data_IF_250440699202
#
_entry.id   IF_250440699202
#
_cell.length_a   1.000
_cell.length_b   1.000
_cell.length_c   1.000
_cell.angle_alpha   90.00
_cell.angle_beta   90.00
_cell.angle_gamma   90.00
#
_symmetry.space_group_name_H-M   'P 1'
#
loop_
_entity.id
_entity.type
_entity.pdbx_description
1 polymer ?
#
# COMPACT_ATOMS: atom_id res chain seq x y z
N UNK A 1 -20.10 18.18 5.57
CA UNK A 1 -20.05 18.06 3.85
C UNK A 1 -18.91 17.55 4.00
N UNK A 2 -19.00 16.47 2.64
CA UNK A 2 -18.37 15.51 2.10
C UNK A 2 -17.24 16.39 0.65
N UNK A 3 -15.97 16.44 0.43
CA UNK A 3 -14.99 16.81 -0.04
C UNK A 3 -13.83 15.83 -0.44
N UNK A 4 -13.80 15.98 -1.84
CA UNK A 4 -12.26 15.05 -2.06
C UNK A 4 -11.59 15.93 -2.87
N UNK A 5 -10.34 15.49 -2.20
CA UNK A 5 -9.60 16.22 -2.44
C UNK A 5 -8.23 15.57 -3.45
N UNK A 6 -8.42 15.86 -4.66
CA UNK A 6 -7.76 15.41 -5.54
C UNK A 6 -5.71 16.26 -5.47
N UNK A 7 -5.07 15.36 -4.80
CA UNK A 7 -4.14 15.96 -4.90
C UNK A 7 -2.42 14.85 -5.48
N UNK A 8 -1.97 15.02 -6.46
CA UNK A 8 -1.24 14.19 -7.46
C UNK A 8 0.42 14.19 -6.60
N UNK A 9 0.93 13.34 -6.18
CA UNK A 9 2.50 12.73 -5.76
C UNK A 9 3.36 14.37 -5.64
N UNK A 10 3.62 14.54 -4.41
CA UNK A 10 4.65 15.71 -4.07
C UNK A 10 3.74 17.24 -3.60
N UNK A 11 2.36 17.22 -4.15
CA UNK A 11 1.33 18.19 -3.50
C UNK A 11 1.41 18.43 -2.63
N UNK A 12 1.94 17.73 -1.43
CA UNK A 12 1.53 18.20 0.12
C UNK A 12 0.76 17.58 0.69
N UNK A 13 -0.04 17.07 -0.30
CA UNK A 13 -1.36 15.92 0.31
C UNK A 13 -1.41 15.94 2.28
N UNK A 14 -0.36 14.61 2.59
CA UNK A 14 -0.45 14.22 3.56
C UNK A 14 0.10 15.24 5.16
N UNK A 15 0.79 16.41 4.60
CA UNK A 15 1.18 17.58 4.81
C UNK A 15 -0.46 18.27 5.38
N UNK A 16 -1.46 19.05 4.39
CA UNK A 16 -2.24 19.52 4.87
C UNK A 16 -3.50 18.48 5.71
N UNK A 17 -3.65 17.69 5.15
CA UNK A 17 -4.10 16.52 6.26
C UNK A 17 -3.71 16.54 7.69
N UNK A 18 -2.83 16.29 7.78
CA UNK A 18 -1.93 16.18 9.04
C UNK A 18 -2.16 18.17 9.79
N UNK A 19 -2.15 18.66 9.23
CA UNK A 19 -2.61 19.80 9.38
C UNK A 19 -4.39 20.50 9.65
N UNK A 20 -5.34 19.55 9.10
CA UNK A 20 -6.53 19.59 9.13
C UNK A 20 -6.97 19.10 10.33
N UNK A 21 -6.38 17.40 11.05
CA UNK A 21 -6.54 17.24 11.57
C UNK A 21 -5.61 17.66 12.95
N UNK A 22 -4.56 18.59 13.07
CA UNK A 22 -4.46 19.02 14.36
C UNK A 22 -5.04 20.42 14.64
N UNK A 23 -5.64 21.10 13.45
CA UNK A 23 -6.57 22.29 13.86
C UNK A 23 -7.88 21.67 14.59
N UNK A 24 -8.42 20.98 14.30
CA UNK A 24 -10.04 20.19 15.00
C UNK A 24 -9.18 19.62 16.57
N UNK A 25 -8.27 19.26 16.52
CA UNK A 25 -7.66 18.83 17.72
C UNK A 25 -7.40 20.11 18.60
N UNK A 26 -6.95 20.93 18.16
CA UNK A 26 -6.57 21.97 19.15
C UNK A 26 -7.94 22.71 19.46
N UNK A 27 -8.97 22.51 18.90
CA UNK A 27 -10.12 23.14 19.31
C UNK A 27 -11.32 22.19 20.59
N UNK A 28 -9.92 20.64 20.85
CA UNK A 28 -10.28 20.14 21.64
C UNK A 28 -11.56 19.18 21.38
N UNK A 29 -12.13 18.76 19.56
CA UNK A 29 -13.27 18.47 18.88
C UNK A 29 -12.01 16.92 18.59
N UNK A 30 -13.02 16.12 17.95
CA UNK A 30 -13.04 14.68 17.76
C UNK A 30 -12.42 14.76 16.14
N UNK A 31 -11.04 14.28 15.80
CA UNK A 31 -10.58 14.30 14.81
C UNK A 31 -10.37 12.75 13.89
N UNK A 32 -10.87 12.00 13.06
CA UNK A 32 -10.36 10.59 12.80
C UNK A 32 -9.89 10.37 11.79
N UNK A 33 -8.26 10.09 11.86
CA UNK A 33 -7.77 9.45 10.71
C UNK A 33 -7.71 8.60 10.17
N UNK A 34 -7.99 8.11 9.13
CA UNK A 34 -7.95 6.46 8.55
C UNK A 34 -7.12 6.76 6.96
N UNK A 35 -7.11 5.60 6.32
CA UNK A 35 -6.28 5.29 5.31
C UNK A 35 -6.80 4.10 4.84
N UNK A 36 -6.33 3.94 3.49
CA UNK A 36 -6.92 2.49 3.29
C UNK A 36 -5.77 1.15 3.01
N UNK A 37 -4.62 1.63 3.22
CA UNK A 37 -3.88 0.80 3.66
C UNK A 37 -2.93 1.18 5.42
N UNK A 38 -2.10 0.46 5.81
CA UNK A 38 -1.58 0.14 6.73
C UNK A 38 -0.14 1.00 6.71
N UNK A 39 0.40 1.40 5.59
CA UNK A 39 1.49 2.21 5.26
C UNK A 39 1.07 3.45 5.35
N UNK A 40 -0.35 4.02 4.34
CA UNK A 40 -0.58 5.30 4.53
C UNK A 40 -1.01 5.99 5.87
N UNK A 41 -1.72 5.02 6.58
CA UNK A 41 -2.20 5.52 8.52
C UNK A 41 -1.15 5.73 8.93
N UNK A 42 0.54 4.88 8.85
CA UNK A 42 1.24 5.39 9.65
C UNK A 42 1.64 6.95 9.62
N UNK A 43 1.31 7.35 8.04
CA UNK A 43 1.66 8.76 7.71
C UNK A 43 1.03 10.11 8.29
N UNK A 44 -0.03 9.36 9.74
CA UNK A 44 -1.50 10.17 9.80
C UNK A 44 -0.93 9.99 11.25
N UNK A 45 -1.33 11.53 11.58
CA UNK A 45 -0.93 11.55 13.45
C UNK A 45 -2.40 10.85 14.06
N UNK A 46 -2.12 9.50 14.71
CA UNK A 46 -3.28 8.85 15.31
C UNK A 46 -3.69 8.10 14.13
N UNK A 47 -3.18 7.87 12.87
CA UNK A 47 -3.66 7.10 11.94
C UNK A 47 -4.04 5.55 12.44
N UNK A 48 -5.14 5.44 11.43
CA UNK A 48 -5.35 3.81 11.25
C UNK A 48 -6.52 3.16 9.84
N UNK A 49 -5.76 2.24 9.74
CA UNK A 49 -6.91 1.43 8.46
C UNK A 49 -8.33 1.70 8.64
N UNK A 50 -8.95 1.91 7.54
CA UNK A 50 -10.67 1.94 7.30
C UNK A 50 -11.02 0.85 7.92
N UNK A 51 -10.52 -0.43 7.92
CA UNK A 51 -11.00 -1.34 7.99
C UNK A 51 -11.08 -1.73 10.00
N UNK A 52 -10.21 -1.30 10.13
CA UNK A 52 -9.95 -1.22 11.61
C UNK A 52 -10.65 -0.35 12.21
N UNK A 53 -10.71 0.98 12.09
CA UNK A 53 -11.23 1.93 12.36
C UNK A 53 -12.76 1.98 12.71
N UNK A 54 -13.26 1.48 11.44
CA UNK A 54 -14.47 1.21 11.21
C UNK A 54 -15.46 0.16 11.15
N UNK A 55 -14.53 -1.13 11.55
CA UNK A 55 -14.75 -2.59 11.31
C UNK A 55 -15.66 -2.98 10.31
N UNK A 56 -15.44 -2.67 9.30
CA UNK A 56 -15.70 -2.75 7.90
C UNK A 56 -15.92 -4.22 7.64
N UNK A 57 -17.16 -4.74 7.12
CA UNK A 57 -17.21 -6.40 6.77
C UNK A 57 -15.69 -6.84 5.37
N UNK A 58 -15.25 -8.19 5.89
CA UNK A 58 -14.65 -8.55 4.97
C UNK A 58 -15.02 -8.51 3.39
N UNK A 59 -16.44 -8.87 3.17
CA UNK A 59 -17.09 -9.14 2.46
C UNK A 59 -17.70 -7.78 1.57
N UNK A 60 -17.67 -7.10 1.25
CA UNK A 60 -18.73 -5.57 1.04
C UNK A 60 -18.89 -5.73 0.17
N UNK A 61 -18.58 -6.46 -0.72
CA UNK A 61 -18.81 -6.70 -2.57
C UNK A 61 -20.39 -7.35 -2.20
N UNK A 62 -20.70 -7.93 -1.05
CA UNK A 62 -21.83 -9.10 -1.58
C UNK A 62 -22.99 -8.78 -0.31
N UNK A 63 -22.90 -7.45 -0.27
CA UNK A 63 -24.01 -7.37 0.72
C UNK A 63 -24.75 -5.69 0.35
N UNK A 64 -26.15 -5.85 0.06
CA UNK A 64 -27.04 -5.36 -0.78
C UNK A 64 -27.05 -3.68 0.17
N UNK A 65 -26.73 -3.74 1.56
CA UNK A 65 -26.62 -2.45 2.51
C UNK A 65 -25.76 -2.79 2.73
N UNK A 66 -24.45 -2.34 2.93
CA UNK A 66 -23.33 -2.83 3.44
C UNK A 66 -23.49 -2.09 4.63
N UNK A 67 -22.98 -2.19 5.94
CA UNK A 67 -23.44 -1.78 7.51
C UNK A 67 -21.66 -1.76 7.74
N UNK A 68 -21.14 -1.19 8.78
CA UNK A 68 -20.22 -1.35 9.64
C UNK A 68 -20.51 -1.77 10.57
N UNK A 69 -19.77 -3.07 11.36
CA UNK A 69 -19.64 -3.94 12.48
C UNK A 69 -19.31 -3.04 13.50
N UNK A 70 -20.35 -1.71 14.05
CA UNK A 70 -19.76 -1.05 15.36
C UNK A 70 -21.76 -1.15 15.52
N UNK A 71 -21.28 -1.64 17.11
CA UNK A 71 -22.72 -1.71 18.23
C UNK A 71 -23.03 -0.02 18.37
N UNK A 72 -24.09 0.49 18.76
CA UNK A 72 -24.52 2.04 19.06
C UNK A 72 -23.98 2.13 20.50
N UNK A 73 -23.92 1.08 21.39
CA UNK A 73 -23.64 1.59 22.67
C UNK A 73 -22.18 1.36 23.03
N UNK A 74 -21.19 0.71 21.78
CA UNK A 74 -19.90 0.78 22.06
C UNK A 74 -18.90 2.14 22.52
N UNK A 75 -17.86 2.00 22.47
CA UNK A 75 -17.09 3.47 22.59
C UNK A 75 -16.93 3.58 21.41
N UNK A 76 -16.44 2.89 20.23
CA UNK A 76 -16.65 3.74 18.86
C UNK A 76 -17.56 4.14 18.47
N UNK A 77 -18.84 3.81 18.84
CA UNK A 77 -19.98 4.47 18.32
C UNK A 77 -20.22 5.87 19.20
N UNK A 78 -19.48 6.19 20.41
CA UNK A 78 -19.84 7.61 20.98
C UNK A 78 -18.73 7.90 20.73
N UNK A 79 -17.45 7.80 20.15
CA UNK A 79 -16.61 8.76 19.26
C UNK A 79 -17.11 9.29 18.01
N UNK A 80 -17.89 8.14 17.08
CA UNK A 80 -18.45 8.59 15.92
C UNK A 80 -19.38 9.52 15.93
N UNK A 81 -20.17 9.70 16.96
CA UNK A 81 -21.29 10.48 17.27
C UNK A 81 -20.93 11.79 17.50
N UNK A 82 -20.06 12.01 18.13
CA UNK A 82 -19.21 13.25 18.42
C UNK A 82 -18.12 13.98 17.42
N UNK A 83 -17.62 12.93 16.72
CA UNK A 83 -16.28 12.86 15.87
C UNK A 83 -16.90 14.66 14.85
N UNK A 84 -16.38 15.43 14.60
CA UNK A 84 -16.36 16.77 13.60
C UNK A 84 -15.69 16.19 12.31
N UNK A 85 -15.04 15.61 12.31
CA UNK A 85 -14.02 15.77 11.11
C UNK A 85 -13.44 14.41 10.88
N UNK A 86 -13.46 13.36 10.05
CA UNK A 86 -13.12 12.24 9.33
C UNK A 86 -12.11 12.30 8.08
N UNK A 87 -11.44 12.20 7.86
CA UNK A 87 -10.29 11.96 7.09
C UNK A 87 -9.79 10.62 6.42
N UNK A 88 -10.07 10.65 5.05
CA UNK A 88 -9.63 9.44 4.75
C UNK A 88 -8.57 9.11 3.15
N UNK A 89 -7.10 8.86 3.46
CA UNK A 89 -6.35 8.72 2.59
C UNK A 89 -6.62 7.79 1.80
N UNK A 90 -5.66 7.83 0.90
CA UNK A 90 -5.50 6.86 -0.52
C UNK A 90 -6.70 6.46 -0.72
N UNK A 91 -7.85 7.00 -0.56
CA UNK A 91 -9.45 6.42 -0.63
C UNK A 91 -9.59 5.67 -2.15
N UNK A 92 -9.09 5.94 -3.30
CA UNK A 92 -9.18 5.69 -4.13
C UNK A 92 -8.86 3.99 -4.23
N UNK A 93 -8.15 3.67 -3.65
CA UNK A 93 -7.83 2.06 -3.41
C UNK A 93 -8.94 1.90 -2.52
N UNK A 94 -10.13 2.17 -1.70
CA UNK A 94 -11.15 1.70 -1.13
C UNK A 94 -12.45 1.41 -2.23
N UNK A 95 -12.74 -0.14 -2.09
CA UNK A 95 -14.65 -0.09 -2.74
C UNK A 95 -15.41 0.87 -2.34
N UNK A 96 -16.40 1.28 -3.14
CA UNK A 96 -17.44 2.29 -3.05
C UNK A 96 -18.19 1.73 -2.15
N UNK A 97 -18.40 0.67 -1.81
CA UNK A 97 -19.29 -0.16 -0.23
C UNK A 97 -18.65 0.18 0.64
N UNK A 98 -17.31 0.39 1.35
CA UNK A 98 -16.68 0.71 2.07
C UNK A 98 -17.56 2.20 2.63
N UNK A 99 -17.50 3.35 1.81
CA UNK A 99 -17.96 4.83 1.80
C UNK A 99 -19.45 4.27 1.96
N UNK A 100 -20.28 3.52 1.57
CA UNK A 100 -22.10 3.67 1.85
C UNK A 100 -21.91 2.81 3.06
N UNK A 101 -21.00 1.83 3.51
CA UNK A 101 -21.33 1.18 4.87
C UNK A 101 -21.17 2.26 6.16
N UNK A 102 -20.39 3.19 5.62
CA UNK A 102 -19.95 4.34 6.59
C UNK A 102 -20.84 5.42 6.68
N UNK A 103 -21.38 5.59 5.78
CA UNK A 103 -22.36 6.53 5.47
C UNK A 103 -23.89 6.13 6.18
N UNK A 104 -24.17 4.95 5.67
CA UNK A 104 -25.65 4.26 6.54
C UNK A 104 -25.48 4.29 8.68
N UNK A 105 -24.13 3.88 8.50
CA UNK A 105 -23.83 3.48 10.23
C UNK A 105 -23.26 4.86 10.98
N UNK A 106 -23.19 5.96 10.35
CA UNK A 106 -22.95 6.87 10.65
C UNK A 106 -24.37 8.19 10.50
N UNK A 107 -25.26 7.53 9.94
CA UNK A 107 -27.12 8.03 9.62
C UNK A 107 -27.54 7.61 11.12
N UNK A 108 -27.04 6.29 11.02
CA UNK A 108 -27.74 6.03 12.55
C UNK A 108 -27.61 5.73 13.73
N UNK A 109 -25.78 6.19 13.91
CA UNK A 109 -25.34 6.44 14.88
C UNK A 109 -25.62 7.91 15.61
N UNK A 110 -26.00 9.23 14.30
CA UNK A 110 -26.03 10.44 14.94
C UNK A 110 -27.30 10.44 14.59
N UNK A 111 -27.92 9.85 14.00
CA UNK A 111 -29.94 10.12 14.53
C UNK A 111 -29.98 10.91 13.28
N UNK A 112 -29.13 11.36 12.05
CA UNK A 112 -29.47 12.77 11.04
C UNK A 112 -29.15 11.83 9.63
N UNK A 113 -29.98 12.16 8.99
CA UNK A 113 -30.54 11.28 7.62
C UNK A 113 -29.53 12.38 6.67
N UNK A 114 -28.38 13.45 6.94
CA UNK A 114 -27.80 13.67 6.23
C UNK A 114 -26.35 12.58 5.61
N UNK A 115 -26.06 13.31 4.80
CA UNK A 115 -24.94 12.06 4.18
C UNK A 115 -23.46 12.51 5.24
N UNK A 116 -23.28 10.98 5.26
CA UNK A 116 -22.41 10.92 6.42
C UNK A 116 -22.58 11.12 7.82
N UNK A 117 -23.86 11.38 8.36
CA UNK A 117 -24.82 11.49 9.58
C UNK A 117 -24.39 13.28 10.04
N UNK A 118 -24.41 13.87 9.02
CA UNK A 118 -23.68 15.22 9.15
C UNK A 118 -22.40 15.16 9.44
N UNK A 119 -21.20 14.88 9.59
CA UNK A 119 -19.75 15.03 9.82
C UNK A 119 -18.86 15.25 7.88
N UNK A 120 -18.33 16.10 8.84
CA UNK A 120 -17.19 16.74 7.78
C UNK A 120 -16.20 15.32 7.38
N UNK A 121 -16.13 15.22 5.86
CA UNK A 121 -15.60 14.09 5.48
C UNK A 121 -14.53 14.56 4.32
N UNK A 122 -13.28 14.35 4.45
CA UNK A 122 -12.04 14.96 3.64
C UNK A 122 -11.77 13.32 3.30
N UNK A 123 -12.13 13.16 1.62
CA UNK A 123 -11.35 12.59 1.08
C UNK A 123 -10.34 12.48 0.27
N UNK A 124 -9.16 11.83 0.82
CA UNK A 124 -7.95 12.01 -0.34
C UNK A 124 -7.41 11.35 -0.99
N UNK A 125 -6.87 10.98 -1.99
CA UNK A 125 -6.44 10.36 -3.30
C UNK A 125 -6.13 10.94 -4.77
N UNK A 126 -5.86 10.20 -5.37
CA UNK A 126 -5.95 10.26 -6.74
C UNK A 126 -6.27 9.40 -7.65
N UNK A 127 -6.77 9.61 -8.44
CA UNK A 127 -7.43 9.01 -9.45
C UNK A 127 -6.68 8.02 -10.69
N UNK A 128 -5.34 8.95 -10.96
CA UNK A 128 -4.74 8.28 -11.75
C UNK A 128 -3.67 7.11 -10.84
N UNK A 129 -3.90 6.80 -9.53
CA UNK A 129 -3.11 5.78 -9.10
C UNK A 129 -3.96 4.59 -9.54
N UNK A 130 -3.87 3.37 -8.71
CA UNK A 130 -4.49 2.28 -8.72
C UNK A 130 -6.01 2.33 -8.01
N UNK A 131 -6.87 1.51 -8.59
CA UNK A 131 -8.38 1.14 -7.70
C UNK A 131 -8.42 0.62 -7.08
N UNK A 132 -9.59 0.20 -6.66
CA UNK A 132 -9.64 -1.43 -5.49
C UNK A 132 -9.35 -2.59 -6.81
N UNK A 133 -8.77 -3.61 -5.91
CA UNK A 133 -8.60 -4.08 -6.75
C UNK A 133 -9.99 -5.15 -6.61
N UNK A 134 -10.35 -5.84 -7.96
CA UNK A 134 -11.18 -7.37 -7.93
C UNK A 134 -11.04 -8.45 -8.10
N UNK A 135 -10.52 -9.59 -7.37
CA UNK A 135 -10.13 -10.61 -7.69
C UNK A 135 -10.85 -11.25 -8.73
N UNK A 136 -10.55 -11.66 -9.68
CA UNK A 136 -10.79 -12.06 -11.55
C UNK A 136 -11.63 -11.09 -11.88
N UNK A 137 -11.98 -9.87 -11.34
CA UNK A 137 -12.51 -8.68 -11.98
C UNK A 137 -12.39 -8.22 -13.17
N UNK A 138 -13.48 -8.31 -13.77
CA UNK A 138 -12.57 -7.18 -15.16
C UNK A 138 -12.64 -5.69 -15.08
N UNK A 139 -12.64 -4.71 -16.47
CA UNK A 139 -12.00 -3.74 -15.90
C UNK A 139 -13.72 -3.02 -15.49
N UNK A 140 -14.75 -3.56 -15.95
CA UNK A 140 -16.06 -3.19 -15.67
C UNK A 140 -16.55 -3.37 -13.68
N UNK A 141 -16.19 -4.17 -13.56
CA UNK A 141 -15.94 -4.54 -12.17
C UNK A 141 -15.04 -3.33 -11.23
N UNK A 142 -13.66 -3.16 -11.67
CA UNK A 142 -13.05 -2.16 -10.99
C UNK A 142 -13.45 -0.92 -11.24
N UNK A 143 -14.47 -0.60 -12.29
CA UNK A 143 -14.73 0.87 -12.38
C UNK A 143 -16.17 0.96 -11.38
N UNK A 144 -16.93 -0.54 -11.51
CA UNK A 144 -18.27 -0.62 -10.27
C UNK A 144 -17.89 -0.19 -9.31
N UNK A 145 -16.64 -1.05 -9.07
CA UNK A 145 -16.07 -0.69 -7.26
C UNK A 145 -16.05 0.63 -6.72
N UNK A 146 -15.00 1.23 -8.04
CA UNK A 146 -15.14 2.69 -7.33
C UNK A 146 -15.66 3.67 -6.89
N UNK A 147 -15.12 4.65 -6.19
CA UNK A 147 -15.96 5.48 -5.15
C UNK A 147 -16.77 6.33 -5.94
N UNK A 148 -16.28 6.74 -7.62
CA UNK A 148 -17.03 7.13 -8.73
C UNK A 148 -18.18 6.98 -8.87
N UNK A 149 -18.40 5.50 -8.59
CA UNK A 149 -19.63 4.76 -9.00
C UNK A 149 -20.68 4.68 -7.64
N UNK A 150 -20.33 5.35 -6.79
CA UNK A 150 -20.79 5.46 -5.29
C UNK A 150 -21.93 6.21 -5.65
N UNK A 151 -23.16 6.35 -5.05
CA UNK A 151 -24.43 7.41 -5.08
C UNK A 151 -23.78 8.44 -4.16
N UNK A 152 -22.80 8.55 -3.18
CA UNK A 152 -22.01 9.41 -2.54
C UNK A 152 -21.52 10.58 -3.38
N UNK A 153 -20.89 10.33 -4.48
CA UNK A 153 -20.05 10.94 -5.33
C UNK A 153 -20.58 11.95 -5.80
N UNK A 154 -21.79 12.38 -6.12
CA UNK A 154 -22.36 13.52 -7.06
C UNK A 154 -23.10 14.53 -5.89
N UNK A 155 -22.86 14.06 -4.79
CA UNK A 155 -23.00 15.21 -3.21
C UNK A 155 -21.54 15.57 -2.72
N UNK A 156 -20.19 14.98 -3.61
CA UNK A 156 -18.83 15.32 -3.22
C UNK A 156 -18.61 17.03 -3.76
N UNK A 157 -18.04 17.68 -3.25
CA UNK A 157 -17.35 18.99 -3.28
C UNK A 157 -15.78 18.35 -3.91
N UNK A 158 -15.39 18.71 -4.72
CA UNK A 158 -13.67 18.37 -5.25
C UNK A 158 -13.29 19.42 -5.10
N UNK A 159 -11.88 19.50 -4.63
CA UNK A 159 -10.77 20.19 -4.42
C UNK A 159 -9.85 19.74 -5.06
N UNK A 160 -8.90 20.28 -5.68
CA UNK A 160 -7.21 20.31 -6.18
C UNK A 160 -6.41 20.81 -5.76
N UNK A 161 -5.12 20.21 -5.31
CA UNK A 161 -3.74 20.41 -5.05
C UNK A 161 -3.11 20.78 -6.41
N UNK A 162 -2.73 21.63 -7.03
CA UNK A 162 -1.57 21.65 -8.35
C UNK A 162 -0.84 22.27 -8.04
N UNK A 163 -0.13 22.87 -7.29
CA UNK A 163 1.14 23.18 -6.86
C UNK A 163 2.00 21.96 -6.49
N UNK A 164 3.12 21.46 -7.30
CA UNK A 164 3.66 20.69 -6.76
C UNK A 164 5.00 21.25 -5.60
N UNK A 165 4.54 21.16 -4.45
CA UNK A 165 5.48 21.43 -3.39
C UNK A 165 6.66 21.07 -3.42
N UNK A 166 8.10 20.01 -4.09
CA UNK A 166 8.78 18.95 -4.06
C UNK A 166 9.70 19.96 -4.48
N UNK A 167 9.49 20.24 -6.16
CA UNK A 167 9.32 21.12 -6.84
C UNK A 167 10.06 22.69 -6.50
N UNK A 168 8.46 23.22 -6.14
CA UNK A 168 8.66 24.67 -5.91
C UNK A 168 9.34 25.50 -4.55
N UNK A 169 9.59 24.14 -3.19
CA UNK A 169 10.65 24.38 -2.47
C UNK A 169 12.04 23.81 -2.88
N UNK A 170 12.43 23.58 -3.77
CA UNK A 170 13.99 23.30 -4.06
C UNK A 170 13.98 23.92 -5.51
N UNK A 171 13.62 24.35 -6.14
CA UNK A 171 14.10 25.71 -7.54
C UNK A 171 14.43 24.94 -8.87
N UNK A 172 14.09 23.86 -9.03
CA UNK A 172 14.63 23.03 -9.76
C UNK A 172 14.00 22.92 -10.50
N UNK A 173 14.50 22.93 -12.15
CA UNK A 173 13.26 23.35 -13.69
C UNK A 173 13.08 21.54 -13.80
N UNK A 174 14.48 20.78 -13.90
CA UNK A 174 14.87 19.39 -13.99
C UNK A 174 13.25 18.18 -13.23
N UNK A 175 12.71 18.88 -11.99
CA UNK A 175 12.07 18.41 -11.30
C UNK A 175 10.74 18.56 -11.89
N UNK A 176 10.60 20.30 -12.16
CA UNK A 176 9.37 20.41 -12.70
C UNK A 176 8.74 19.50 -14.04
N UNK A 177 9.74 19.26 -14.54
CA UNK A 177 9.69 18.80 -16.00
C UNK A 177 9.63 17.12 -15.78
N UNK A 178 10.25 16.42 -14.67
CA UNK A 178 9.58 15.41 -14.19
C UNK A 178 8.20 14.99 -13.53
N UNK A 179 7.91 16.06 -12.96
CA UNK A 179 6.36 16.20 -12.09
C UNK A 179 5.59 16.43 -13.46
N UNK A 180 5.97 17.07 -14.67
CA UNK A 180 4.60 17.24 -15.64
C UNK A 180 4.47 15.76 -16.65
N UNK A 181 5.58 15.30 -16.85
CA UNK A 181 5.89 14.02 -17.27
C UNK A 181 5.25 13.00 -16.15
N UNK A 182 5.41 13.37 -15.41
CA UNK A 182 4.47 11.94 -14.54
C UNK A 182 2.96 12.02 -14.52
N UNK A 183 2.75 13.15 -14.45
CA UNK A 183 1.36 13.87 -14.96
C UNK A 183 0.44 13.42 -16.26
N UNK A 184 1.41 13.59 -17.32
CA UNK A 184 1.05 13.03 -18.60
C UNK A 184 1.01 11.28 -18.84
N UNK A 185 1.58 10.98 -17.94
CA UNK A 185 1.85 9.55 -17.87
C UNK A 185 0.99 9.24 -17.15
N UNK A 186 0.00 9.40 -15.90
CA UNK A 186 -1.07 8.77 -15.25
C UNK A 186 -2.19 9.53 -15.58
N UNK A 187 -2.40 11.01 -16.45
CA UNK A 187 -3.63 11.25 -17.40
C UNK A 187 -3.91 10.21 -18.62
N UNK A 188 -3.08 9.47 -19.01
CA UNK A 188 -2.67 8.51 -20.63
C UNK A 188 -2.23 9.43 -21.51
N UNK A 189 -1.78 10.81 -21.43
CA UNK A 189 -1.48 11.54 -22.41
C UNK A 189 -0.37 11.44 -23.04
N UNK A 190 0.68 10.58 -22.65
CA UNK A 190 1.89 10.18 -23.14
C UNK A 190 1.84 9.47 -24.61
N UNK A 191 1.74 10.02 -25.76
CA UNK A 191 1.58 9.46 -26.76
C UNK A 191 2.81 8.23 -26.83
N UNK A 192 2.01 6.93 -27.23
CA UNK A 192 3.04 5.88 -27.94
C UNK A 192 3.69 6.57 -29.05
N UNK A 193 5.04 5.77 -29.69
CA UNK A 193 5.78 5.76 -30.44
C UNK A 193 5.79 5.10 -31.23
N UNK A 194 5.14 3.80 -31.54
CA UNK A 194 4.63 3.15 -32.30
C UNK A 194 3.52 2.70 -32.18
N UNK A 195 3.46 1.50 -33.30
CA UNK A 195 1.80 0.85 -33.45
C UNK A 195 1.70 0.09 -32.02
N UNK A 196 2.66 -0.49 -31.63
CA UNK A 196 2.45 -1.31 -30.30
C UNK A 196 1.80 -1.20 -29.23
N UNK A 197 1.63 0.40 -28.70
CA UNK A 197 1.07 0.87 -27.83
C UNK A 197 2.04 1.26 -26.30
N UNK A 198 2.97 0.85 -26.49
CA UNK A 198 4.02 1.16 -25.86
C UNK A 198 4.52 2.29 -25.51
N UNK A 199 4.84 2.61 -24.37
CA UNK A 199 5.52 4.39 -24.30
C UNK A 199 6.96 4.18 -23.86
N UNK A 200 8.07 4.91 -24.11
CA UNK A 200 9.05 4.67 -24.34
C UNK A 200 9.79 5.72 -22.72
N UNK A 201 10.72 5.19 -21.65
CA UNK A 201 10.24 5.40 -20.52
C UNK A 201 12.03 6.19 -20.16
N UNK A 202 11.93 6.83 -21.11
CA UNK A 202 13.33 7.51 -21.07
C UNK A 202 13.37 9.14 -20.33
N UNK A 203 12.26 9.16 -20.73
CA UNK A 203 11.52 10.63 -20.32
C UNK A 203 11.22 10.73 -18.67
N UNK A 204 10.90 9.29 -18.04
CA UNK A 204 10.47 9.08 -17.09
C UNK A 204 11.24 9.07 -16.23
N UNK A 205 12.30 7.99 -16.96
CA UNK A 205 13.84 7.59 -15.58
C UNK A 205 14.54 7.23 -16.13
N UNK A 206 16.02 6.69 -15.41
CA UNK A 206 16.64 6.33 -16.31
C UNK A 206 16.91 4.83 -16.64
N UNK A 207 17.41 4.43 -17.51
CA UNK A 207 17.00 2.68 -18.54
C UNK A 207 18.31 1.91 -17.67
N UNK A 208 17.91 0.98 -17.27
CA UNK A 208 18.93 -0.08 -17.17
C UNK A 208 18.57 -1.10 -17.84
N UNK A 209 19.92 -2.45 -18.04
CA UNK A 209 19.61 -3.30 -19.34
C UNK A 209 19.39 -4.08 -18.28
N UNK A 210 20.44 -4.99 -17.36
CA UNK A 210 19.73 -6.37 -17.00
C UNK A 210 19.22 -5.94 -15.07
N UNK A 211 18.72 -6.88 -14.87
CA UNK A 211 18.52 -6.69 -13.53
C UNK A 211 19.35 -6.65 -12.44
N UNK A 212 20.71 -7.43 -13.09
CA UNK A 212 22.12 -6.52 -12.19
C UNK A 212 22.41 -5.48 -11.86
N UNK A 213 22.16 -4.86 -13.21
CA UNK A 213 21.95 -3.00 -13.23
C UNK A 213 21.03 -2.38 -12.27
N UNK A 214 20.11 -3.32 -12.46
CA UNK A 214 18.86 -2.18 -11.54
C UNK A 214 19.15 -2.27 -9.67
N UNK A 215 19.65 -3.82 -9.38
CA UNK A 215 20.12 -4.03 -8.17
C UNK A 215 21.07 -3.13 -7.76
N UNK A 216 22.10 -2.79 -8.52
CA UNK A 216 23.30 -1.96 -8.50
C UNK A 216 22.98 -0.40 -8.40
N UNK A 217 21.96 -0.05 -9.25
CA UNK A 217 22.14 1.23 -9.04
C UNK A 217 20.91 1.66 -7.61
N UNK A 218 19.93 0.75 -7.52
CA UNK A 218 19.15 0.99 -6.22
C UNK A 218 20.04 0.75 -5.02
N UNK A 219 20.60 -0.72 -5.07
CA UNK A 219 21.32 -0.86 -3.78
C UNK A 219 22.60 -1.34 -4.19
N UNK A 220 23.28 0.35 -4.22
CA UNK A 220 24.94 -0.27 -4.38
C UNK A 220 25.81 -0.53 -2.71
N UNK A 221 26.71 -1.44 -3.42
CA UNK A 221 27.29 -2.28 -2.37
C UNK A 221 26.37 -2.58 -0.81
N UNK A 222 25.29 -3.23 -1.26
CA UNK A 222 24.38 -3.88 -0.50
C UNK A 222 25.22 -5.02 0.59
N UNK A 223 25.84 -5.55 0.17
CA UNK A 223 26.54 -6.43 1.23
C UNK A 223 27.72 -5.37 2.55
N UNK A 224 28.00 -4.17 2.02
CA UNK A 224 28.52 -3.04 3.21
C UNK A 224 27.69 -2.37 3.58
N UNK A 225 26.32 -2.13 2.80
CA UNK A 225 25.45 -0.77 3.66
C UNK A 225 24.04 -1.62 4.26
N UNK A 226 24.18 -2.68 4.61
CA UNK A 226 22.98 -3.65 4.95
C UNK A 226 22.54 -3.73 6.31
N UNK A 227 23.20 -2.28 7.23
CA UNK A 227 23.51 -2.29 8.23
C UNK A 227 22.81 -0.94 8.59
N UNK A 228 22.71 0.01 7.65
CA UNK A 228 22.41 1.48 7.75
C UNK A 228 20.85 1.21 7.15
N UNK A 229 20.30 1.18 8.14
CA UNK A 229 18.38 1.49 8.15
C UNK A 229 18.10 2.58 7.64
N UNK A 230 18.98 3.47 7.92
CA UNK A 230 18.57 5.13 7.11
C UNK A 230 18.68 5.04 5.91
N UNK A 231 20.00 3.98 4.86
CA UNK A 231 20.35 3.70 4.03
C UNK A 231 18.57 3.00 3.22
N UNK A 232 18.99 2.07 3.80
CA UNK A 232 17.89 0.66 3.30
C UNK A 232 15.91 0.96 3.19
N UNK A 233 15.57 2.22 4.59
CA UNK A 233 14.57 2.43 4.48
C UNK A 233 14.06 3.48 3.48
N UNK A 234 14.89 4.16 2.71
CA UNK A 234 14.65 5.20 1.62
C UNK A 234 14.76 4.27 -0.22
N UNK A 235 15.42 2.97 0.31
CA UNK A 235 15.10 2.48 -1.13
C UNK A 235 14.32 1.53 -1.61
N UNK A 236 13.75 0.80 -2.30
CA UNK A 236 12.99 -0.18 -2.45
C UNK A 236 13.42 -0.86 -4.58
N UNK A 237 13.20 -1.83 -4.91
CA UNK A 237 13.04 -1.89 -6.39
C UNK A 237 11.31 -2.19 -5.93
N UNK A 238 10.60 -1.85 -7.42
CA UNK A 238 9.18 -2.27 -7.35
C UNK A 238 9.04 -3.59 -8.26
N UNK A 239 8.12 -4.05 -8.57
CA UNK A 239 7.47 -5.00 -9.45
C UNK A 239 5.72 -5.17 -9.87
N UNK A 240 5.13 -5.45 -10.70
CA UNK A 240 3.85 -5.03 -10.68
C UNK A 240 3.62 -6.65 -10.14
N UNK A 241 4.19 -8.03 -10.29
CA UNK A 241 3.56 -8.71 -10.04
C UNK A 241 4.45 -9.45 -8.71
N UNK A 242 3.82 -10.49 -7.35
CA UNK A 242 4.43 -10.76 -6.19
C UNK A 242 5.46 -11.36 -6.14
N UNK A 243 5.49 -12.17 -7.78
CA UNK A 243 6.46 -13.45 -8.34
C UNK A 243 7.46 -12.73 -8.70
N UNK A 244 7.41 -11.87 -8.87
CA UNK A 244 8.70 -11.37 -9.73
C UNK A 244 9.29 -10.70 -7.92
N UNK A 245 8.70 -9.58 -7.07
CA UNK A 245 8.97 -9.35 -5.98
C UNK A 245 9.73 -10.22 -5.23
N UNK A 246 9.02 -11.67 -5.27
CA UNK A 246 9.71 -12.82 -4.20
C UNK A 246 11.14 -13.47 -4.82
N UNK A 247 11.53 -13.27 -6.31
CA UNK A 247 12.47 -13.59 -6.82
C UNK A 247 13.61 -12.82 -6.60
N UNK A 248 13.32 -10.87 -6.58
CA UNK A 248 14.60 -10.38 -6.69
C UNK A 248 14.62 -10.49 -5.11
N UNK A 249 13.89 -10.18 -4.36
CA UNK A 249 14.31 -10.60 -2.57
C UNK A 249 14.99 -11.89 -2.24
N UNK A 250 14.82 -12.59 -3.03
CA UNK A 250 15.52 -13.39 -2.97
C UNK A 250 16.97 -13.51 -3.63
N UNK A 251 17.47 -13.04 -4.88
CA UNK A 251 18.82 -12.29 -5.17
C UNK A 251 19.40 -11.34 -4.35
N UNK A 252 18.56 -10.71 -3.60
CA UNK A 252 19.37 -9.53 -2.69
C UNK A 252 19.83 -9.98 -1.20
N UNK A 253 19.06 -11.09 -0.81
CA UNK A 253 19.25 -11.73 0.21
C UNK A 253 20.81 -12.62 0.50
N UNK A 254 20.91 -13.16 -1.20
CA UNK A 254 22.07 -13.88 -1.36
C UNK A 254 23.48 -12.99 -1.13
N UNK A 255 23.22 -12.18 -1.75
CA UNK A 255 24.73 -10.91 -1.71
C UNK A 255 24.67 -10.36 -0.43
N UNK A 256 23.70 -10.37 0.77
CA UNK A 256 23.84 -9.80 2.27
C UNK A 256 25.37 -11.11 2.74
N UNK A 257 25.99 -10.83 3.80
CA UNK A 257 26.93 -11.54 4.16
C UNK A 257 26.05 -11.85 5.43
N UNK A 258 26.84 -13.19 5.85
CA UNK A 258 26.34 -13.85 7.16
C UNK A 258 25.15 -15.30 6.95
N UNK A 259 25.25 -16.31 7.67
CA UNK A 259 24.62 -17.42 7.29
C UNK A 259 22.48 -17.36 7.33
N UNK A 260 22.04 -17.79 6.34
CA UNK A 260 21.09 -18.07 6.42
C UNK A 260 20.31 -18.55 7.26
N UNK A 261 19.35 -18.05 7.54
CA UNK A 261 18.43 -18.79 9.06
C UNK A 261 17.50 -19.18 8.27
N UNK A 262 16.44 -20.10 8.42
CA UNK A 262 15.40 -21.05 7.75
C UNK A 262 14.33 -21.17 8.35
N UNK A 263 13.23 -20.81 8.43
CA UNK A 263 12.08 -21.14 9.23
C UNK A 263 11.33 -21.78 8.16
N UNK A 264 10.86 -22.85 8.97
CA UNK A 264 9.91 -23.76 7.79
C UNK A 264 8.81 -23.39 9.05
N UNK A 265 7.28 -23.26 8.47
CA UNK A 265 5.93 -23.12 8.79
C UNK A 265 5.24 -24.42 9.52
N UNK A 266 4.46 -24.33 10.13
CA UNK A 266 3.47 -25.21 10.58
C UNK A 266 2.08 -25.37 9.51
N UNK A 267 1.54 -26.34 8.82
CA UNK A 267 0.43 -25.95 8.20
C UNK A 267 -0.34 -27.22 8.74
N UNK A 268 -1.41 -26.68 9.22
CA UNK A 268 -2.93 -27.85 9.49
C UNK A 268 -4.24 -27.46 9.10
N UNK A 269 -4.97 -28.53 8.66
CA UNK A 269 -6.04 -27.99 8.15
C UNK A 269 -7.10 -27.83 9.19
N UNK A 270 -8.06 -27.16 9.20
CA UNK A 270 -8.88 -26.52 10.39
C UNK A 270 -10.24 -27.64 10.65
N UNK A 271 -10.61 -28.83 9.46
CA UNK A 271 -11.22 -29.72 10.19
C UNK A 271 -10.38 -30.29 9.95
N UNK A 272 -10.67 -31.50 11.01
CA UNK A 272 -9.62 -32.79 11.25
C UNK A 272 -10.13 -33.69 10.27
N UNK A 273 -11.16 -33.76 9.73
CA UNK A 273 -12.12 -34.45 8.28
C UNK A 273 -10.93 -34.51 7.12
N UNK A 274 -10.80 -33.16 7.21
CA UNK A 274 -10.53 -32.61 5.66
C UNK A 274 -8.32 -33.12 5.69
N UNK A 275 -8.09 -33.42 6.54
CA UNK A 275 -6.73 -33.74 6.98
C UNK A 275 -6.23 -34.66 6.43
N UNK A 276 -7.18 -35.72 5.41
CA UNK A 276 -7.12 -36.74 4.67
C UNK A 276 -6.96 -36.35 3.24
N UNK A 277 -7.36 -35.17 2.64
CA UNK A 277 -7.77 -35.09 1.57
C UNK A 277 -6.70 -33.94 1.30
N UNK A 278 -6.17 -33.34 2.48
CA UNK A 278 -5.05 -32.43 2.45
C UNK A 278 -3.93 -32.49 2.89
N UNK A 279 -3.18 -33.17 3.05
CA UNK A 279 -1.46 -33.85 3.67
C UNK A 279 -0.97 -32.45 3.86
N UNK A 280 -0.23 -32.24 4.91
CA UNK A 280 0.59 -30.92 4.97
C UNK A 280 1.67 -30.68 4.34
N UNK A 281 2.15 -31.60 3.46
CA UNK A 281 2.76 -31.57 2.58
C UNK A 281 2.66 -30.87 0.98
N UNK A 282 1.37 -31.48 1.22
CA UNK A 282 0.47 -30.29 0.15
C UNK A 282 0.27 -28.56 0.20
N UNK A 283 -0.29 -28.73 1.74
CA UNK A 283 -0.08 -27.39 2.07
C UNK A 283 1.05 -26.55 2.46
N UNK A 284 2.24 -27.38 2.04
CA UNK A 284 3.47 -26.50 2.18
C UNK A 284 3.78 -26.10 0.93
N UNK A 285 2.57 -26.48 0.13
CA UNK A 285 3.47 -26.01 -1.20
C UNK A 285 2.65 -24.72 -2.01
N UNK A 286 1.25 -24.48 -1.32
CA UNK A 286 0.92 -23.18 -1.16
C UNK A 286 1.11 -21.93 -0.56
N UNK A 287 1.08 -20.76 -1.84
CA UNK A 287 1.88 -19.68 -1.39
C UNK A 287 0.53 -18.65 -1.71
N UNK A 288 -0.61 -18.48 -0.48
CA UNK A 288 -2.04 -17.59 -1.06
C UNK A 288 -1.47 -16.20 -0.41
N UNK A 289 -2.36 -15.58 -1.13
CA UNK A 289 -1.86 -13.96 -1.17
C UNK A 289 -1.98 -13.27 0.68
N UNK A 290 -0.66 -12.78 1.21
CA UNK A 290 -0.88 -11.76 2.12
C UNK A 290 -0.31 -13.03 3.21
N UNK A 291 -0.08 -14.29 3.13
CA UNK A 291 0.46 -15.65 3.90
C UNK A 291 1.86 -15.15 3.96
N UNK A 292 2.85 -15.56 4.69
CA UNK A 292 4.18 -15.85 4.52
C UNK A 292 4.33 -17.21 4.26
N UNK A 293 5.54 -17.49 3.54
CA UNK A 293 5.70 -18.84 2.61
C UNK A 293 6.05 -19.77 3.38
N UNK A 294 5.87 -20.97 3.25
CA UNK A 294 6.45 -22.32 3.88
C UNK A 294 7.68 -22.06 4.33
N UNK A 295 8.76 -22.13 3.46
CA UNK A 295 10.00 -21.85 3.85
C UNK A 295 10.32 -19.93 3.76
N UNK A 296 10.61 -19.73 4.95
CA UNK A 296 11.00 -18.52 5.44
C UNK A 296 12.58 -18.30 4.99
N UNK A 297 13.67 -17.75 4.27
CA UNK A 297 14.42 -17.66 4.70
C UNK A 297 15.42 -16.34 4.93
N UNK A 298 16.06 -15.69 6.00
CA UNK A 298 16.28 -14.43 5.91
C UNK A 298 17.61 -14.20 7.11
N UNK A 299 17.94 -13.06 6.60
CA UNK A 299 19.69 -12.94 7.48
C UNK A 299 19.58 -11.04 8.25
N UNK A 300 20.48 -11.61 9.52
CA UNK A 300 20.60 -10.42 9.86
C UNK A 300 20.90 -9.30 9.28
N UNK A 301 20.21 -8.05 9.63
CA UNK A 301 20.48 -6.95 8.64
C UNK A 301 20.10 -6.94 7.09
N UNK A 302 18.90 -8.15 7.43
CA UNK A 302 17.54 -8.06 6.16
C UNK A 302 16.78 -6.96 6.12
N UNK A 303 16.17 -6.24 5.32
CA UNK A 303 14.82 -5.23 5.06
C UNK A 303 13.64 -6.42 5.37
N UNK A 304 12.65 -6.23 5.88
CA UNK A 304 11.25 -7.05 5.76
C UNK A 304 10.14 -6.25 6.28
N UNK A 305 9.24 -7.00 5.99
CA UNK A 305 7.54 -6.19 5.75
C UNK A 305 6.57 -7.11 6.50
N UNK A 306 6.11 -6.39 7.95
CA UNK A 306 4.97 -7.12 8.32
C UNK A 306 3.60 -7.51 7.50
N UNK A 307 3.05 -8.08 7.44
CA UNK A 307 1.82 -9.01 6.61
C UNK A 307 0.72 -8.84 7.48
N UNK A 308 0.87 -8.51 9.01
CA UNK A 308 -0.51 -8.48 9.84
C UNK A 308 -0.53 -7.35 10.89
N UNK A 309 -1.44 -6.55 10.99
CA UNK A 309 -1.37 -6.07 12.45
C UNK A 309 -1.19 -6.65 13.70
N UNK A 310 0.31 -6.68 14.53
CA UNK A 310 0.62 -6.75 15.60
C UNK A 310 -0.10 -5.98 17.00
N UNK A 311 0.73 -4.74 16.43
CA UNK A 311 0.32 -3.45 17.82
C UNK A 311 -0.07 -2.40 17.13
N UNK A 312 -1.06 -1.67 16.61
CA UNK A 312 -1.28 -0.47 15.87
C UNK A 312 -1.20 0.24 16.81
N UNK A 313 -0.82 1.35 16.58
CA UNK A 313 -0.26 1.94 15.45
C UNK A 313 1.29 1.89 14.89
N UNK A 314 1.96 0.99 15.43
CA UNK A 314 3.38 0.59 15.58
C UNK A 314 3.75 -0.38 14.50
N UNK A 315 3.20 -1.19 14.75
CA UNK A 315 3.33 -2.53 14.31
C UNK A 315 2.17 -3.17 13.34
N UNK A 316 1.91 -2.18 11.87
CA UNK A 316 0.82 -2.46 10.88
C UNK A 316 1.29 -3.61 9.72
N UNK A 317 0.61 -3.98 9.08
CA UNK A 317 0.72 -4.66 7.53
C UNK A 317 1.49 -3.28 6.64
N UNK A 318 2.57 -4.09 6.39
CA UNK A 318 3.33 -2.70 5.28
C UNK A 318 4.31 -2.30 6.70
N UNK A 319 4.36 -2.35 7.68
CA UNK A 319 5.60 -1.82 8.04
C UNK A 319 6.92 -2.14 7.51
N UNK A 320 7.73 -1.38 7.74
CA UNK A 320 9.24 -2.40 7.42
C UNK A 320 10.20 -1.87 8.76
N UNK A 321 11.19 -3.25 8.97
CA UNK A 321 11.70 -3.30 9.69
C UNK A 321 13.26 -4.02 8.81
N UNK A 322 13.85 -3.67 9.91
CA UNK A 322 15.54 -4.08 9.57
C UNK A 322 15.78 -5.05 10.80
N UNK A 323 16.09 -6.32 10.08
CA UNK A 323 16.46 -7.61 10.91
C UNK A 323 17.63 -7.31 11.79
N UNK A 324 17.53 -7.46 13.05
CA UNK A 324 18.33 -7.39 14.19
C UNK A 324 19.00 -8.56 14.46
N UNK A 325 18.26 -9.64 15.17
CA UNK A 325 18.34 -10.86 15.99
C UNK A 325 17.44 -11.59 15.19
N UNK A 326 17.96 -13.15 15.05
CA UNK A 326 17.15 -14.14 14.61
C UNK A 326 17.08 -15.37 15.39
N UNK A 327 15.82 -15.32 15.93
CA UNK A 327 15.89 -16.41 17.39
C UNK A 327 14.87 -17.70 16.87
N UNK A 328 14.93 -18.62 17.49
CA UNK A 328 13.56 -19.78 17.28
C UNK A 328 12.21 -19.45 17.27
N UNK A 329 11.85 -18.55 17.92
CA UNK A 329 10.61 -18.21 17.89
C UNK A 329 10.13 -16.93 17.49
N UNK A 330 11.19 -16.17 17.69
CA UNK A 330 10.90 -14.44 17.66
C UNK A 330 12.10 -14.30 17.13
N UNK A 331 11.85 -13.07 16.16
CA UNK A 331 12.69 -12.12 15.17
C UNK A 331 12.65 -10.63 16.21
N UNK A 332 13.98 -10.53 16.51
CA UNK A 332 14.46 -8.92 16.90
C UNK A 332 14.56 -8.24 15.35
N UNK A 333 13.79 -7.25 15.68
CA UNK A 333 13.64 -6.08 14.57
C UNK A 333 13.44 -4.08 14.72
N UNK A 334 14.21 -3.74 14.16
CA UNK A 334 13.98 -2.19 14.11
C UNK A 334 13.20 -1.76 13.14
N UNK A 335 12.02 -0.63 13.69
CA UNK A 335 11.19 -0.39 12.75
C UNK A 335 12.19 1.01 11.75
N UNK A 336 11.62 0.79 10.77
CA UNK A 336 12.51 1.68 9.78
C UNK A 336 12.00 3.09 9.09
N UNK A 337 10.85 3.21 9.21
CA UNK A 337 9.88 4.32 8.70
C UNK A 337 8.91 5.28 9.64
N UNK A 338 8.41 6.00 9.60
CA UNK A 338 7.25 6.79 9.85
C UNK A 338 7.67 7.03 11.32
N UNK A 339 6.23 7.30 12.66
CA UNK A 339 6.72 7.98 13.74
C UNK A 339 7.54 7.20 14.87
N UNK A 340 7.26 6.16 14.72
CA UNK A 340 8.22 4.84 15.16
C UNK A 340 9.19 4.61 14.99
N UNK A 341 10.32 5.20 13.97
CA UNK A 341 11.24 4.63 13.58
C UNK A 341 12.50 4.68 14.59
N UNK A 342 13.25 3.32 14.23
CA UNK A 342 14.23 3.25 15.33
C UNK A 342 14.11 2.35 16.62
N UNK A 343 12.51 2.19 16.94
CA UNK A 343 12.71 1.38 18.15
C UNK A 343 12.51 -0.24 17.48
N UNK A 344 12.85 -0.78 18.39
CA UNK A 344 13.34 -2.22 18.53
C UNK A 344 11.60 -2.68 18.89
N UNK A 345 11.37 -4.08 18.14
CA UNK A 345 10.63 -4.84 18.51
C UNK A 345 10.41 -6.21 18.17
N UNK A 346 9.54 -6.98 19.18
CA UNK A 346 10.08 -8.11 18.65
C UNK A 346 8.87 -8.81 17.79
N UNK A 347 8.71 -10.05 17.19
CA UNK A 347 7.72 -10.35 16.00
C UNK A 347 7.56 -11.80 16.30
N UNK A 348 6.69 -12.43 17.28
CA UNK A 348 6.64 -13.83 16.94
C UNK A 348 5.90 -14.24 15.95
N UNK A 349 5.85 -15.70 16.05
CA UNK A 349 4.76 -16.52 14.81
C UNK A 349 3.76 -16.21 15.22
N UNK A 350 2.74 -16.29 14.29
CA UNK A 350 0.89 -16.21 14.16
C UNK A 350 0.56 -17.06 13.73
N UNK A 351 -0.71 -17.76 13.93
CA UNK A 351 -1.18 -18.85 13.48
C UNK A 351 -1.96 -17.17 11.96
N UNK A 352 -2.07 -17.90 10.65
CA UNK A 352 -2.95 -17.38 9.67
C UNK A 352 -3.35 -17.86 8.90
N UNK A 353 -4.96 -17.55 8.52
CA UNK A 353 -5.85 -18.75 7.73
C UNK A 353 -5.81 -17.63 6.38
N UNK A 354 -5.63 -18.73 5.80
CA UNK A 354 -6.03 -17.95 4.17
C UNK A 354 -7.68 -18.09 3.85
N UNK A 355 -7.94 -17.14 2.96
CA UNK A 355 -8.96 -17.26 2.68
C UNK A 355 -9.16 -17.12 1.17
N UNK A 356 -8.24 -17.78 0.45
CA UNK A 356 -8.24 -17.63 -1.33
C UNK A 356 -8.09 -19.07 -1.64
N UNK A 357 -8.44 -20.11 -1.07
CA UNK A 357 -8.70 -21.43 -1.17
C UNK A 357 -9.87 -21.95 -0.80
N UNK A 358 -10.94 -23.06 -1.70
CA UNK A 358 -12.02 -23.49 -1.43
C UNK A 358 -12.12 -24.33 0.04
N UNK A 359 -10.79 -24.38 0.55
CA UNK A 359 -11.14 -25.04 2.22
C UNK A 359 -10.18 -24.05 2.85
N UNK A 360 -10.38 -24.48 4.41
CA UNK A 360 -9.38 -23.87 5.39
C UNK A 360 -8.25 -24.52 6.14
N UNK A 361 -7.01 -23.99 5.39
CA UNK A 361 -6.12 -24.36 7.04
C UNK A 361 -5.23 -23.21 7.55
N UNK A 362 -4.31 -23.27 8.39
CA UNK A 362 -3.68 -22.54 9.03
C UNK A 362 -1.93 -23.07 8.83
N UNK A 363 -1.76 -21.74 8.58
CA UNK A 363 -0.33 -21.69 8.53
C UNK A 363 0.44 -20.62 9.79
N UNK A 364 1.01 -21.36 10.86
CA UNK A 364 1.68 -21.00 11.76
C UNK A 364 3.12 -20.72 11.07
N UNK A 365 3.73 -18.88 11.23
CA UNK A 365 5.32 -18.94 10.81
C UNK A 365 4.96 -17.41 11.09
N UNK A 366 6.15 -16.60 11.31
CA UNK A 366 6.29 -15.25 11.14
C UNK A 366 5.71 -14.44 10.15
N UNK A 367 4.83 -13.19 10.58
CA UNK A 367 3.75 -12.20 9.36
C UNK A 367 4.77 -11.89 9.17
N UNK A 368 5.79 -11.82 8.45
CA UNK A 368 6.70 -11.12 7.88
C UNK A 368 7.65 -11.86 6.41
N UNK A 369 7.66 -10.62 5.31
CA UNK A 369 8.09 -11.37 4.15
C UNK A 369 9.26 -10.21 4.07
N UNK A 370 10.44 -10.82 3.56
CA UNK A 370 12.07 -9.63 2.53
C UNK A 370 11.16 -8.61 2.02
N UNK A 371 11.97 -7.17 2.12
CA UNK A 371 11.24 -5.80 1.60
C UNK A 371 12.41 -5.20 1.22
N UNK A 372 13.70 -5.96 0.32
CA UNK A 372 14.82 -4.96 -0.79
C UNK A 372 13.05 -4.67 -1.84
N UNK A 373 12.56 -5.74 -2.27
CA UNK A 373 11.72 -5.25 -3.28
C UNK A 373 9.83 -5.15 -3.05
N UNK A 374 9.01 -4.50 -3.75
CA UNK A 374 7.64 -4.98 -3.13
C UNK A 374 6.69 -4.76 -4.42
N UNK A 375 5.49 -5.37 -4.37
CA UNK A 375 4.88 -4.80 -5.67
C UNK A 375 3.87 -3.25 -5.42
N UNK A 376 4.11 -2.94 -6.61
CA UNK A 376 3.78 -1.15 -7.10
C UNK A 376 2.55 -1.20 -6.09
N UNK A 377 1.38 -2.14 -6.27
CA UNK A 377 0.47 -1.49 -5.38
C UNK A 377 0.40 -1.75 -3.87
N UNK A 378 1.56 -2.06 -3.16
CA UNK A 378 1.92 -1.91 -1.72
C UNK A 378 2.75 -0.96 -1.91
N UNK A 379 3.96 -0.09 -2.95
CA UNK A 379 4.45 1.24 -2.54
C UNK A 379 3.86 2.21 -2.93
N UNK A 380 2.01 2.19 -3.05
CA UNK A 380 1.10 3.03 -3.42
C UNK A 380 0.95 4.06 -2.29
N UNK A 381 0.77 5.15 -1.96
CA UNK A 381 1.29 6.13 -0.66
C UNK A 381 2.34 5.70 0.31
N UNK A 382 3.59 5.62 -0.47
CA UNK A 382 5.14 5.52 0.00
C UNK A 382 6.11 6.91 -0.69
N UNK A 383 6.42 7.38 -0.31
CA UNK A 383 8.07 8.06 -0.76
C UNK A 383 9.09 7.67 -0.58
N UNK A 384 10.29 7.24 -1.35
CA UNK A 384 11.31 7.18 -1.55
C UNK A 384 12.10 7.70 -1.89
N UNK A 385 13.56 7.86 -2.03
CA UNK A 385 14.59 8.25 -2.05
C UNK A 385 15.27 7.88 -3.59
N UNK A 386 15.30 6.56 -3.72
CA UNK A 386 15.57 5.86 -4.77
C UNK A 386 14.69 4.18 -5.07
N UNK A 387 14.38 4.37 -6.08
CA UNK A 387 13.59 3.38 -6.96
C UNK A 387 14.03 2.53 -8.12
N UNK A 388 13.70 1.39 -8.13
CA UNK A 388 14.02 0.86 -9.27
C UNK A 388 12.79 0.52 -9.86
N UNK A 389 12.28 0.28 -11.10
CA UNK A 389 11.25 -0.60 -11.52
C UNK A 389 11.34 -1.74 -12.66
N UNK A 390 11.20 -2.78 -11.71
CA UNK A 390 11.43 -3.80 -12.79
C UNK A 390 10.25 -4.39 -13.59
N UNK A 391 10.09 -4.11 -15.12
CA UNK A 391 9.04 -3.94 -15.80
C UNK A 391 9.29 -4.81 -17.18
N UNK A 392 10.32 -5.77 -16.90
CA UNK A 392 10.51 -6.92 -17.79
C UNK A 392 8.62 -7.87 -17.77
N UNK A 393 7.89 -7.96 -16.91
CA UNK A 393 6.79 -8.17 -17.37
C UNK A 393 5.94 -6.77 -16.89
N UNK A 394 5.13 -6.81 -17.66
CA UNK A 394 4.36 -5.34 -17.71
C UNK A 394 3.50 -5.20 -16.68
N UNK A 395 2.88 -3.74 -16.23
CA UNK A 395 2.19 -3.42 -15.94
C UNK A 395 0.44 -3.87 -16.31
N UNK A 396 -0.16 -4.16 -15.05
CA UNK A 396 -1.39 -5.00 -16.02
C UNK A 396 -2.90 -4.29 -15.26
N UNK A 397 -2.96 -3.21 -14.55
CA UNK A 397 -3.44 -2.41 -14.14
C UNK A 397 -3.76 -1.04 -14.23
N UNK A 398 -4.94 -0.32 -14.19
CA UNK A 398 -4.90 0.85 -14.39
C UNK A 398 -3.70 1.80 -13.09
N UNK A 399 -3.33 3.04 -13.60
CA UNK A 399 -2.81 3.51 -12.75
C UNK A 399 -1.60 3.11 -11.88
N UNK A 400 -0.99 1.26 -12.29
CA UNK A 400 -0.10 0.83 -11.66
C UNK A 400 1.18 1.48 -12.42
N UNK A 401 1.51 1.71 -13.13
CA UNK A 401 2.97 2.28 -13.69
C UNK A 401 2.65 3.83 -13.23
N UNK A 402 1.81 4.32 -13.28
CA UNK A 402 2.26 6.18 -12.34
C UNK A 402 2.28 6.12 -11.26
N UNK A 403 1.88 5.06 -10.49
CA UNK A 403 2.40 4.80 -8.99
C UNK A 403 3.82 4.54 -8.82
N UNK A 404 4.23 3.60 -9.28
CA UNK A 404 5.57 3.39 -9.38
C UNK A 404 6.52 4.11 -9.73
N UNK A 405 6.12 5.04 -10.97
CA UNK A 405 7.21 6.19 -11.23
C UNK A 405 7.10 7.14 -10.24
N UNK A 406 5.99 7.73 -9.61
CA UNK A 406 5.90 8.63 -9.05
C UNK A 406 6.11 8.57 -7.29
N UNK A 407 6.74 7.24 -6.70
CA UNK A 407 7.51 7.40 -5.77
C UNK A 407 8.47 7.74 -5.41
N UNK A 408 9.52 8.26 -6.75
CA UNK A 408 10.37 9.46 -6.14
C UNK A 408 10.17 10.83 -6.62
N UNK A 409 11.48 11.88 -5.89
CA UNK A 409 10.88 13.15 -6.02
C UNK A 409 12.07 13.85 -7.02
N UNK A 410 12.82 12.77 -7.59
CA UNK A 410 13.58 13.10 -8.67
C UNK A 410 13.63 12.10 -9.76
N UNK A 411 13.90 12.54 -11.11
CA UNK A 411 13.60 11.67 -12.12
C UNK A 411 15.24 10.91 -12.33
N UNK A 412 16.38 11.28 -11.60
CA UNK A 412 17.79 11.13 -11.82
C UNK A 412 18.01 10.16 -10.64
N UNK A 413 16.61 9.48 -9.62
CA UNK A 413 16.60 8.48 -8.44
C UNK A 413 15.52 7.20 -8.80
N UNK A 414 14.98 7.40 -10.31
CA UNK A 414 14.53 6.34 -11.15
C UNK A 414 15.17 5.53 -11.71
N UNK A 415 15.11 3.96 -11.67
CA UNK A 415 15.72 3.65 -12.82
C UNK A 415 14.67 2.47 -12.89
N UNK A 416 14.96 2.04 -14.35
CA UNK A 416 13.74 1.13 -15.11
C UNK A 416 14.36 0.37 -16.27
N UNK A 417 14.28 -1.02 -15.90
CA UNK A 417 14.12 -2.04 -15.94
C UNK A 417 13.32 -2.44 -16.81
N UNK A 418 13.14 -2.35 -18.28
CA UNK A 418 11.85 -3.04 -19.04
C UNK A 418 12.39 -3.32 -20.61
N UNK A 419 11.66 -3.91 -21.04
CA UNK A 419 12.22 -4.54 -22.96
C UNK A 419 12.28 -3.40 -23.62
N UNK A 420 13.48 -2.82 -24.44
CA UNK A 420 14.00 -2.14 -24.94
C UNK A 420 13.92 -0.85 -24.31
N UNK A 421 13.40 -0.35 -23.06
CA UNK A 421 13.13 0.52 -22.26
C UNK A 421 11.76 0.98 -22.31
N UNK A 422 10.66 -0.26 -22.89
CA UNK A 422 9.41 0.51 -23.16
C UNK A 422 8.46 -0.28 -22.63
N UNK A 423 7.46 0.39 -22.34
CA UNK A 423 6.21 -0.52 -21.69
C UNK A 423 4.87 -0.38 -21.70
N UNK A 424 3.80 -0.87 -21.24
CA UNK A 424 2.28 -0.31 -21.36
C UNK A 424 1.75 0.42 -20.61
N UNK A 425 1.55 1.72 -20.83
CA UNK A 425 0.40 2.31 -19.86
C UNK A 425 -1.04 2.10 -19.59
N UNK A 426 -1.70 1.54 -18.62
CA UNK A 426 -2.73 1.48 -18.51
C UNK A 426 -3.36 2.14 -17.68
N UNK A 427 -4.67 3.03 -18.54
CA UNK A 427 -5.50 3.80 -17.69
C UNK A 427 -6.83 4.23 -18.32
N UNK A 428 -7.56 4.06 -17.31
CA UNK A 428 -9.41 4.35 -17.45
C UNK A 428 -9.69 5.60 -17.68
N UNK A 429 -9.72 6.45 -18.67
CA UNK A 429 -10.18 7.64 -18.55
C UNK A 429 -11.34 8.01 -17.81
N UNK A 430 -12.48 6.83 -17.67
CA UNK A 430 -13.42 7.17 -16.84
C UNK A 430 -13.02 7.03 -15.28
N UNK A 431 -12.08 6.89 -14.81
CA UNK A 431 -11.72 7.01 -13.95
C UNK A 431 -11.14 8.05 -13.18
N UNK A 432 -10.89 8.74 -14.43
CA UNK A 432 -10.13 10.27 -13.85
C UNK A 432 -10.59 11.18 -13.82
#
# INVERSE_FOLDING_TARGET
GIFFLDAPGGTGKTFLINLLLAKVRQRKEIALAVASSGIAATLLTGGRTAHSAFRLPLNLANTETPTCNISRNSGKAKILKDCKLIVWDECTMSHKAAFEALDVTLKDIRRNNNRMGGVTMVLAGDFRQTLPVIPRGTRADEMQACLKSSYLWNGIQRLGLTTNMRVHLNGEPSAQQFADNLLQLGNGAMTPDNQDGCIAMQRIGRIVKTQQELKEAVFPNVSQHFFDHSWLCQRAILAPRNEDVSIMNKQLLLELPGSVQVYKSIDTTCDTNEAVNYPADFLNTLEPSGVPSHTLELKIGAPIMLLRNLHPPSLCNGTRLCIKKLMPNIIEGTIMTGQFAGEDVFIPRIPIIPSDFPFQFKRLQFPVRLSFAMSINKAQGQSLKVVGLDLLKPCFSHGQLYVGCSRVGNVDNLYILAPDGRTTNIVYPEAL
#
